data_IF_135267321917
#
_entry.id   IF_135267321917
#
_cell.length_a   1.000
_cell.length_b   1.000
_cell.length_c   1.000
_cell.angle_alpha   90.00
_cell.angle_beta   90.00
_cell.angle_gamma   90.00
#
_symmetry.space_group_name_H-M   'P 1'
#
loop_
_entity.id
_entity.type
_entity.pdbx_description
1 polymer ?
#
# COMPACT_ATOMS: atom_id res chain seq x y z
N UNK A 1 34.66 -36.74 -32.81
CA UNK A 1 34.94 -35.76 -32.22
C UNK A 1 34.09 -35.17 -31.64
N UNK A 2 33.40 -34.82 -30.46
CA UNK A 2 31.98 -34.93 -30.17
C UNK A 2 32.06 -33.18 -29.77
N UNK A 3 31.41 -32.20 -30.38
CA UNK A 3 31.78 -30.76 -30.54
C UNK A 3 31.19 -30.65 -28.96
N UNK A 4 31.86 -30.43 -27.49
CA UNK A 4 31.18 -30.12 -26.48
C UNK A 4 30.83 -28.28 -26.86
N UNK A 5 29.27 -28.46 -26.81
CA UNK A 5 28.87 -27.21 -26.57
C UNK A 5 29.36 -26.60 -25.09
N UNK A 6 29.03 -24.95 -24.81
CA UNK A 6 29.74 -24.48 -23.80
C UNK A 6 28.06 -24.45 -23.06
N UNK A 7 28.49 -24.24 -21.85
CA UNK A 7 26.91 -25.31 -20.94
C UNK A 7 25.67 -23.93 -21.46
N UNK A 8 25.93 -22.69 -21.84
CA UNK A 8 24.81 -21.75 -22.52
C UNK A 8 24.05 -22.59 -23.47
N UNK A 9 24.87 -23.22 -24.91
CA UNK A 9 24.56 -23.79 -26.15
C UNK A 9 23.72 -25.06 -25.84
N UNK A 10 24.28 -25.96 -25.19
CA UNK A 10 23.42 -27.13 -24.65
C UNK A 10 21.98 -26.88 -23.73
N UNK A 11 21.77 -26.09 -22.92
CA UNK A 11 20.88 -25.56 -22.26
C UNK A 11 20.08 -24.91 -23.18
N UNK A 12 20.22 -24.10 -24.16
CA UNK A 12 20.08 -23.91 -25.34
C UNK A 12 19.06 -24.57 -26.11
N UNK A 13 19.78 -25.51 -26.45
CA UNK A 13 19.56 -26.62 -27.79
C UNK A 13 18.14 -27.74 -26.81
N UNK A 14 18.13 -27.86 -25.62
CA UNK A 14 17.28 -28.90 -24.57
C UNK A 14 16.18 -28.30 -25.09
N UNK A 15 15.79 -26.86 -24.74
CA UNK A 15 14.51 -25.70 -24.46
C UNK A 15 14.33 -25.69 -26.38
N UNK A 16 14.63 -25.46 -26.90
CA UNK A 16 14.36 -25.28 -28.07
C UNK A 16 13.70 -26.51 -28.80
N UNK A 17 13.89 -27.81 -28.46
CA UNK A 17 13.34 -29.18 -28.78
C UNK A 17 12.15 -29.16 -28.07
N UNK A 18 11.88 -29.04 -26.91
CA UNK A 18 10.58 -29.32 -26.12
C UNK A 18 9.54 -28.13 -26.83
N UNK A 19 9.44 -27.00 -26.93
CA UNK A 19 8.93 -26.44 -27.65
C UNK A 19 9.44 -24.91 -27.93
N UNK A 20 9.38 -24.58 -29.07
CA UNK A 20 10.79 -23.28 -29.30
C UNK A 20 9.86 -22.28 -29.41
N UNK A 21 11.39 -21.36 -28.10
CA UNK A 21 10.60 -19.43 -27.91
C UNK A 21 10.25 -19.35 -29.15
N UNK A 22 9.68 -17.91 -29.27
CA UNK A 22 9.75 -17.43 -30.52
C UNK A 22 10.98 -16.76 -30.61
N UNK A 23 11.59 -16.41 -31.86
CA UNK A 23 12.72 -15.55 -32.35
C UNK A 23 12.89 -14.20 -31.39
N UNK A 24 12.17 -13.70 -31.24
CA UNK A 24 11.82 -12.21 -30.06
C UNK A 24 12.60 -12.48 -28.93
N UNK A 25 11.62 -13.90 -28.25
CA UNK A 25 11.97 -14.53 -26.65
C UNK A 25 13.51 -14.43 -26.98
N UNK A 26 13.99 -15.49 -27.70
CA UNK A 26 15.68 -15.41 -28.07
C UNK A 26 16.40 -14.22 -27.55
N UNK A 27 15.97 -13.34 -28.39
CA UNK A 27 16.72 -12.18 -28.77
C UNK A 27 16.33 -11.52 -27.04
N UNK A 28 15.43 -11.58 -26.64
CA UNK A 28 14.90 -10.50 -25.56
C UNK A 28 15.75 -11.69 -24.19
N UNK A 29 16.08 -12.93 -24.41
CA UNK A 29 16.87 -13.73 -23.38
C UNK A 29 18.39 -13.74 -23.25
N UNK A 30 18.78 -14.12 -24.79
CA UNK A 30 20.12 -13.51 -25.23
C UNK A 30 20.85 -12.18 -24.76
N UNK A 31 19.53 -11.07 -24.60
CA UNK A 31 20.14 -9.59 -24.52
C UNK A 31 20.32 -9.64 -22.87
N UNK A 32 19.37 -10.03 -22.15
CA UNK A 32 19.23 -10.25 -20.84
C UNK A 32 19.52 -11.43 -19.85
N UNK A 33 20.68 -12.02 -20.44
CA UNK A 33 21.05 -13.13 -19.99
C UNK A 33 20.74 -13.63 -18.33
N UNK A 34 21.77 -12.54 -18.18
CA UNK A 34 22.34 -12.67 -16.69
C UNK A 34 20.77 -11.93 -15.40
N UNK A 35 20.08 -11.32 -15.98
CA UNK A 35 18.91 -11.31 -15.44
C UNK A 35 17.99 -12.46 -15.38
N UNK A 36 17.58 -13.14 -16.75
CA UNK A 36 16.34 -14.19 -16.57
C UNK A 36 17.52 -15.01 -15.45
N UNK A 37 18.90 -15.64 -15.57
CA UNK A 37 19.50 -16.26 -14.77
C UNK A 37 19.01 -16.01 -13.30
N UNK A 38 19.30 -15.25 -12.87
CA UNK A 38 18.97 -14.34 -11.80
C UNK A 38 17.73 -14.90 -11.44
N UNK A 39 16.46 -14.62 -12.24
CA UNK A 39 15.37 -14.34 -12.09
C UNK A 39 15.13 -15.83 -11.96
N UNK A 40 15.31 -16.74 -13.02
CA UNK A 40 15.42 -18.43 -12.84
C UNK A 40 15.47 -19.19 -11.37
N UNK A 41 16.76 -18.55 -10.74
CA UNK A 41 17.17 -18.88 -9.87
C UNK A 41 16.32 -18.61 -8.69
N UNK A 42 16.02 -17.21 -8.70
CA UNK A 42 15.01 -17.06 -7.55
C UNK A 42 13.69 -17.97 -7.81
N UNK A 43 13.19 -18.05 -8.82
CA UNK A 43 11.62 -18.75 -9.05
C UNK A 43 12.41 -20.56 -8.23
N UNK A 44 13.15 -20.81 -8.76
CA UNK A 44 13.64 -21.87 -8.47
C UNK A 44 13.83 -22.21 -6.79
N UNK A 45 14.65 -21.07 -5.91
CA UNK A 45 14.67 -21.40 -4.67
C UNK A 45 13.67 -20.85 -4.28
N UNK A 46 12.51 -20.43 -4.38
CA UNK A 46 11.29 -19.82 -3.89
C UNK A 46 9.81 -21.08 -3.59
N UNK A 47 10.48 -21.08 -4.76
CA UNK A 47 8.99 -22.46 -5.42
C UNK A 47 9.85 -23.64 -6.59
N UNK A 48 10.46 -24.75 -5.62
CA UNK A 48 11.33 -25.62 -6.73
C UNK A 48 10.09 -26.71 -7.21
N UNK A 49 9.16 -26.96 -6.70
CA UNK A 49 8.15 -27.46 -7.37
C UNK A 49 7.79 -27.23 -8.21
N UNK A 50 6.82 -26.09 -8.37
CA UNK A 50 6.63 -25.36 -9.54
C UNK A 50 7.26 -24.76 -10.72
N UNK A 51 8.89 -24.43 -9.98
CA UNK A 51 9.53 -23.07 -11.12
C UNK A 51 10.00 -23.87 -12.39
N UNK A 52 10.10 -25.38 -13.03
CA UNK A 52 9.61 -25.75 -13.92
C UNK A 52 8.44 -25.21 -15.13
N UNK A 53 6.83 -25.26 -14.70
CA UNK A 53 5.78 -24.80 -14.88
C UNK A 53 5.67 -22.98 -14.97
N UNK A 54 6.42 -22.26 -14.20
CA UNK A 54 6.47 -21.17 -13.65
C UNK A 54 7.31 -20.94 -14.87
N UNK A 55 8.61 -21.57 -15.33
CA UNK A 55 9.90 -20.38 -16.25
C UNK A 55 9.73 -21.35 -17.68
N UNK A 56 8.33 -22.66 -17.55
CA UNK A 56 8.00 -22.62 -19.23
C UNK A 56 6.99 -21.86 -19.98
N UNK A 57 6.49 -20.90 -18.98
CA UNK A 57 5.63 -19.87 -19.75
C UNK A 57 6.36 -19.20 -21.28
N UNK A 58 5.39 -19.08 -21.97
CA UNK A 58 5.71 -18.92 -23.77
C UNK A 58 6.32 -17.44 -23.74
N UNK A 59 5.98 -16.60 -22.27
CA UNK A 59 6.50 -15.13 -22.96
C UNK A 59 6.80 -14.43 -21.32
N UNK A 60 7.71 -13.70 -21.47
CA UNK A 60 8.42 -12.71 -20.17
C UNK A 60 7.03 -12.45 -19.38
N UNK A 61 5.82 -11.90 -19.91
CA UNK A 61 4.84 -11.22 -18.69
C UNK A 61 4.23 -12.57 -18.52
N UNK A 62 3.61 -13.43 -18.95
CA UNK A 62 3.36 -14.74 -18.51
C UNK A 62 4.24 -15.28 -17.03
N UNK A 63 5.45 -15.72 -17.64
CA UNK A 63 6.52 -16.41 -16.67
C UNK A 63 6.54 -15.42 -15.08
N UNK A 64 6.31 -13.74 -15.38
CA UNK A 64 6.56 -12.66 -14.35
C UNK A 64 5.13 -12.41 -13.50
N UNK A 65 4.12 -12.73 -13.99
CA UNK A 65 2.88 -12.95 -13.37
C UNK A 65 2.70 -13.95 -12.83
N UNK A 66 2.81 -15.42 -13.44
CA UNK A 66 2.89 -16.57 -12.59
C UNK A 66 3.93 -16.34 -11.40
N UNK A 67 4.48 -15.61 -11.26
CA UNK A 67 5.57 -15.93 -10.38
C UNK A 67 5.30 -15.03 -9.20
N UNK A 68 4.36 -13.83 -9.44
CA UNK A 68 3.68 -12.86 -8.83
C UNK A 68 2.52 -13.65 -8.00
N UNK A 69 1.89 -14.47 -8.54
CA UNK A 69 0.78 -15.25 -8.18
C UNK A 69 1.80 -16.00 -7.02
N UNK A 70 2.42 -17.07 -7.61
CA UNK A 70 3.06 -18.05 -6.91
C UNK A 70 3.54 -17.18 -5.29
N UNK A 71 3.82 -16.50 -5.55
CA UNK A 71 4.32 -15.47 -4.50
C UNK A 71 3.08 -14.72 -3.47
N UNK A 72 2.21 -14.11 -3.81
CA UNK A 72 1.48 -13.26 -3.33
C UNK A 72 0.14 -14.74 -2.80
N UNK A 73 0.33 -15.86 -3.24
CA UNK A 73 -0.52 -16.74 -2.50
C UNK A 73 0.20 -17.43 -0.99
N UNK A 74 1.63 -17.38 -1.30
CA UNK A 74 2.37 -17.64 -0.04
C UNK A 74 2.96 -16.08 1.06
N UNK A 75 2.92 -15.21 0.91
CA UNK A 75 3.69 -14.40 1.52
C UNK A 75 2.75 -13.10 0.98
N UNK A 76 2.54 -12.34 0.42
CA UNK A 76 2.38 -10.80 0.12
C UNK A 76 2.35 -10.23 -1.53
N UNK A 77 1.52 -9.60 -1.29
CA UNK A 77 1.10 -9.35 -2.76
C UNK A 77 2.55 -7.91 -3.67
N UNK A 78 2.77 -7.98 -4.88
CA UNK A 78 3.65 -7.87 -5.48
C UNK A 78 2.79 -6.64 -6.21
N UNK A 79 3.68 -5.44 -6.23
CA UNK A 79 2.94 -4.35 -7.34
C UNK A 79 2.34 -4.55 -8.41
N UNK A 80 1.15 -4.74 -8.64
CA UNK A 80 0.22 -4.71 -10.23
C UNK A 80 1.06 -3.63 -11.17
N UNK A 81 1.06 -2.30 -11.01
CA UNK A 81 1.01 -1.51 -11.99
C UNK A 81 3.01 -1.98 -12.16
N UNK A 82 3.58 -2.55 -11.78
CA UNK A 82 5.06 -2.54 -11.99
C UNK A 82 5.16 -4.12 -13.28
N UNK A 83 3.97 -4.95 -13.24
CA UNK A 83 4.04 -5.62 -14.44
C UNK A 83 2.97 -5.07 -15.08
N UNK A 84 2.34 -4.13 -15.02
CA UNK A 84 1.26 -3.61 -16.39
C UNK A 84 1.79 -2.60 -17.17
N UNK A 85 2.47 -1.65 -16.58
CA UNK A 85 2.87 -0.77 -17.17
C UNK A 85 4.03 -0.75 -18.07
N UNK A 86 5.17 -1.74 -16.82
CA UNK A 86 6.45 -1.85 -17.65
C UNK A 86 6.74 -3.05 -18.89
N UNK A 87 5.60 -3.52 -19.36
CA UNK A 87 5.16 -4.37 -20.09
C UNK A 87 4.44 -4.22 -21.42
N UNK A 88 4.21 -2.96 -21.48
CA UNK A 88 3.79 -2.57 -22.98
C UNK A 88 4.43 -1.28 -23.69
N UNK A 89 5.45 -0.59 -23.11
CA UNK A 89 6.06 0.51 -23.77
C UNK A 89 7.52 -0.08 -23.42
N UNK A 90 8.07 -0.82 -22.68
CA UNK A 90 9.39 -0.56 -21.81
C UNK A 90 10.80 -1.40 -22.73
N UNK A 91 11.83 -0.83 -22.94
CA UNK A 91 13.20 -1.51 -23.67
C UNK A 91 13.95 -2.48 -22.84
N UNK A 92 13.60 -2.62 -21.37
CA UNK A 92 13.76 -3.50 -20.60
C UNK A 92 12.60 -4.52 -20.48
N UNK A 93 13.09 -6.26 -19.55
CA UNK A 93 11.92 -7.10 -19.66
C UNK A 93 11.78 -6.67 -17.92
N UNK A 94 10.31 -7.20 -17.87
CA UNK A 94 10.07 -6.97 -16.41
C UNK A 94 10.66 -7.30 -15.04
N UNK A 95 11.68 -9.16 -15.70
CA UNK A 95 12.97 -9.44 -14.32
C UNK A 95 13.78 -8.85 -14.39
N UNK A 96 14.18 -7.65 -15.43
CA UNK A 96 15.20 -6.63 -14.91
C UNK A 96 14.87 -5.65 -13.80
N UNK A 97 13.43 -5.33 -13.93
CA UNK A 97 12.97 -4.80 -12.63
C UNK A 97 12.84 -5.24 -11.06
N UNK A 98 12.77 -6.17 -11.32
CA UNK A 98 12.87 -7.97 -9.93
C UNK A 98 13.90 -7.52 -9.31
N UNK A 99 15.13 -7.54 -10.43
CA UNK A 99 16.55 -7.47 -9.75
C UNK A 99 17.00 -6.65 -9.03
N UNK A 100 16.13 -5.40 -9.20
CA UNK A 100 16.39 -4.43 -8.33
C UNK A 100 16.08 -4.33 -7.08
N UNK A 101 15.07 -5.32 -6.85
CA UNK A 101 14.51 -5.33 -5.39
C UNK A 101 13.20 -5.91 -5.46
N UNK A 102 12.65 -5.85 -4.29
CA UNK A 102 10.90 -6.52 -4.28
C UNK A 102 9.93 -5.25 -4.51
N UNK A 103 9.04 -5.22 -5.05
CA UNK A 103 7.81 -4.35 -5.10
C UNK A 103 7.04 -4.62 -4.21
N UNK A 104 6.55 -4.22 -3.15
CA UNK A 104 5.92 -3.96 -1.98
C UNK A 104 4.82 -3.45 -2.70
N UNK A 105 3.75 -4.30 -2.76
CA UNK A 105 2.18 -3.45 -3.05
C UNK A 105 1.69 -2.69 -1.87
N UNK A 106 2.18 -1.36 -1.50
CA UNK A 106 2.34 -0.18 -0.65
C UNK A 106 0.22 -0.16 -0.67
N UNK A 107 0.02 0.45 0.42
CA UNK A 107 -1.19 0.52 0.99
C UNK A 107 -1.55 2.27 1.50
N UNK A 108 -0.19 2.67 1.95
CA UNK A 108 -0.19 3.91 2.12
C UNK A 108 -0.94 4.90 1.43
N UNK A 109 -1.05 6.50 1.73
CA UNK A 109 -1.05 7.35 1.03
C UNK A 109 -0.70 8.71 0.80
N UNK A 110 -0.45 8.28 -0.37
CA UNK A 110 0.36 9.82 -1.18
C UNK A 110 -0.91 11.50 -1.17
N UNK A 111 0.31 12.16 -0.75
CA UNK A 111 -0.89 13.80 -0.47
C UNK A 111 -1.87 14.12 -1.81
N UNK A 112 -1.67 13.57 -2.72
CA UNK A 112 -2.75 13.59 -3.76
C UNK A 112 -3.67 12.68 -3.17
N UNK A 113 -3.43 11.35 -2.96
CA UNK A 113 -4.82 10.24 -2.25
C UNK A 113 -5.23 11.04 -1.63
N UNK A 114 -4.87 11.52 -0.63
CA UNK A 114 -5.17 11.93 0.72
C UNK A 114 -6.37 13.19 0.29
N UNK A 115 -5.50 14.19 -0.57
CA UNK A 115 -6.39 15.59 -1.46
C UNK A 115 -7.69 14.79 -2.21
N UNK A 116 -7.88 13.84 -2.72
CA UNK A 116 -8.42 13.34 -3.17
C UNK A 116 -9.68 12.51 -2.69
N UNK A 117 -10.16 12.57 -1.32
CA UNK A 117 -10.10 11.08 -1.12
C UNK A 117 -11.76 11.10 -0.95
N UNK A 118 -12.19 12.13 -1.72
CA UNK A 118 -13.70 12.04 -1.64
C UNK A 118 -14.42 11.74 -3.27
N UNK A 119 -13.70 11.84 -4.00
CA UNK A 119 -13.24 11.95 -5.78
C UNK A 119 -13.18 10.56 -6.34
N UNK A 120 -12.34 9.34 -5.05
CA UNK A 120 -11.77 7.81 -5.77
C UNK A 120 -11.55 6.91 -4.27
N UNK A 121 -12.08 7.42 -3.17
CA UNK A 121 -12.08 6.42 -2.17
C UNK A 121 -13.55 6.13 -1.91
N UNK A 122 -14.16 5.21 -0.66
CA UNK A 122 -15.27 4.82 -0.44
C UNK A 122 -15.74 6.06 0.61
N UNK A 123 -16.97 6.21 0.35
CA UNK A 123 -17.49 7.03 1.22
C UNK A 123 -17.60 6.80 2.81
N UNK A 124 -17.55 5.56 3.29
CA UNK A 124 -17.25 5.17 4.40
C UNK A 124 -15.47 5.51 5.03
N UNK A 125 -14.55 5.32 4.23
CA UNK A 125 -13.31 6.04 4.77
C UNK A 125 -12.95 7.76 4.50
N UNK A 126 -13.85 8.17 3.44
CA UNK A 126 -13.68 9.36 3.84
C UNK A 126 -14.58 10.18 5.17
N UNK A 127 -15.27 9.70 5.44
CA UNK A 127 -15.96 9.95 6.84
C UNK A 127 -14.93 9.80 7.58
N UNK A 128 -14.47 8.62 7.53
CA UNK A 128 -13.46 8.55 9.18
C UNK A 128 -12.32 9.53 9.22
N UNK A 129 -12.02 9.81 7.40
CA UNK A 129 -10.86 11.17 7.73
C UNK A 129 -11.07 12.34 8.24
N UNK A 130 -12.31 12.28 8.38
CA UNK A 130 -12.89 13.74 9.07
C UNK A 130 -12.95 13.87 10.46
N UNK A 131 -12.40 12.58 11.04
CA UNK A 131 -12.05 12.54 12.60
C UNK A 131 -10.58 12.93 12.68
N UNK A 132 -9.64 12.79 11.51
CA UNK A 132 -8.20 12.74 12.09
C UNK A 132 -7.92 14.22 12.41
N UNK A 133 -6.91 14.63 13.07
CA UNK A 133 -6.44 15.89 12.96
C UNK A 133 -5.21 15.60 11.82
N UNK A 134 -5.20 16.48 10.94
CA UNK A 134 -4.27 16.20 9.74
C UNK A 134 -2.83 17.11 10.92
N UNK A 135 -1.61 16.22 10.57
CA UNK A 135 -0.49 17.32 10.70
C UNK A 135 0.20 18.17 9.92
N UNK A 136 0.91 19.26 10.79
CA UNK A 136 1.40 20.57 10.21
C UNK A 136 2.53 20.23 9.11
N UNK A 137 2.82 18.55 8.66
CA UNK A 137 4.00 18.19 7.43
C UNK A 137 3.41 18.21 6.17
N UNK A 138 2.23 18.53 6.34
CA UNK A 138 1.52 18.60 4.76
C UNK A 138 1.91 20.03 4.08
N UNK A 139 2.35 20.02 2.73
CA UNK A 139 2.67 21.41 2.29
C UNK A 139 1.91 22.48 2.40
N UNK A 140 0.78 21.96 2.01
CA UNK A 140 -0.67 23.17 2.05
C UNK A 140 -1.21 23.51 3.20
N UNK A 141 -0.36 22.70 4.38
CA UNK A 141 -1.13 22.91 5.58
C UNK A 141 -2.07 21.99 6.11
N UNK A 142 -2.31 21.66 7.06
CA UNK A 142 -3.53 21.22 7.59
C UNK A 142 -5.23 21.63 7.33
N UNK A 143 -5.33 22.88 7.52
CA UNK A 143 -6.38 23.67 6.87
C UNK A 143 -6.93 23.35 5.45
N UNK A 144 -5.77 23.27 4.23
CA UNK A 144 -6.14 22.32 3.17
C UNK A 144 -7.42 21.45 2.67
N UNK A 145 -6.46 20.63 3.50
CA UNK A 145 -6.73 19.01 3.38
C UNK A 145 -8.55 18.88 3.69
N UNK A 146 -8.18 19.68 5.23
CA UNK A 146 -9.60 19.28 6.30
C UNK A 146 -10.87 19.58 5.21
N UNK A 147 -10.36 21.14 4.92
CA UNK A 147 -11.86 21.93 4.24
C UNK A 147 -12.12 21.62 2.98
N UNK A 148 -11.49 20.89 1.96
CA UNK A 148 -11.65 20.00 1.19
C UNK A 148 -12.71 18.75 1.33
N UNK A 149 -11.64 18.13 2.84
CA UNK A 149 -13.10 17.15 3.02
C UNK A 149 -14.42 17.46 3.91
N UNK A 150 -14.34 18.48 4.24
CA UNK A 150 -15.82 18.90 4.81
C UNK A 150 -16.68 19.46 3.55
N UNK A 151 -15.92 20.32 2.92
CA UNK A 151 -17.07 20.25 1.90
C UNK A 151 -17.75 19.76 1.12
N UNK A 152 -16.75 18.65 0.87
CA UNK A 152 -17.44 17.44 -0.24
C UNK A 152 -18.18 16.61 0.82
N UNK A 153 -17.57 16.14 2.47
CA UNK A 153 -18.89 15.72 3.02
C UNK A 153 -19.80 16.26 3.36
N UNK A 154 -20.35 17.36 3.09
CA UNK A 154 -21.57 18.32 3.15
C UNK A 154 -22.77 18.07 2.19
N UNK A 155 -22.51 17.03 0.75
CA UNK A 155 -23.33 16.73 0.03
C UNK A 155 -24.27 15.52 0.54
N UNK A 156 -23.22 14.80 1.57
CA UNK A 156 -23.80 13.33 2.23
C UNK A 156 -24.23 13.39 3.68
N UNK A 157 -23.37 14.12 4.44
CA UNK A 157 -23.89 14.06 5.68
C UNK A 157 -24.13 15.22 6.24
N UNK A 158 -25.40 15.40 7.10
CA UNK A 158 -25.58 16.66 7.13
C UNK A 158 -24.86 17.93 7.92
N UNK A 159 -24.82 18.92 7.66
CA UNK A 159 -24.42 19.96 8.26
C UNK A 159 -24.24 19.83 9.70
N UNK A 160 -25.49 19.75 10.25
CA UNK A 160 -25.78 19.76 11.74
C UNK A 160 -24.63 18.73 12.48
N UNK A 161 -24.18 17.60 12.04
CA UNK A 161 -23.68 16.47 12.00
C UNK A 161 -21.95 16.89 11.95
N UNK A 162 -21.63 17.65 11.06
CA UNK A 162 -20.23 17.81 10.64
C UNK A 162 -20.06 18.71 11.59
N UNK A 163 -20.45 19.65 11.80
CA UNK A 163 -20.71 20.64 12.87
C UNK A 163 -19.76 20.19 14.26
N UNK A 164 -20.34 19.05 14.73
CA UNK A 164 -19.90 18.39 15.93
C UNK A 164 -18.64 17.82 16.19
N UNK A 165 -17.69 18.11 14.98
CA UNK A 165 -16.48 17.10 14.64
C UNK A 165 -15.81 18.44 15.42
N UNK A 166 -14.65 17.96 15.72
CA UNK A 166 -13.49 18.99 16.47
C UNK A 166 -12.85 20.02 15.48
N UNK A 167 -13.14 21.54 15.72
CA UNK A 167 -12.16 21.73 14.59
C UNK A 167 -10.73 21.31 13.85
N UNK A 168 -9.89 20.96 15.11
CA UNK A 168 -8.92 20.39 14.38
C UNK A 168 -8.27 18.93 14.29
N UNK A 169 -9.59 18.38 14.67
CA UNK A 169 -9.91 16.95 14.40
C UNK A 169 -9.37 16.53 15.62
N UNK A 170 -9.33 14.88 15.70
CA UNK A 170 -8.82 13.96 16.94
C UNK A 170 -7.59 13.45 16.61
N UNK A 171 -6.26 13.94 17.89
CA UNK A 171 -5.45 12.64 17.84
C UNK A 171 -5.56 11.33 17.99
N UNK A 172 -4.58 10.91 16.81
CA UNK A 172 -4.63 9.29 16.82
C UNK A 172 -4.71 8.27 18.04
N UNK A 173 -3.85 8.95 19.18
CA UNK A 173 -3.86 8.92 20.36
C UNK A 173 -4.76 9.04 21.39
N UNK A 174 -5.52 9.98 21.03
CA UNK A 174 -6.72 9.96 21.37
C UNK A 174 -8.14 9.52 21.43
N UNK A 175 -8.03 8.81 19.87
CA UNK A 175 -9.24 8.43 19.24
C UNK A 175 -8.81 7.27 19.97
N UNK A 176 -7.71 6.71 19.69
CA UNK A 176 -7.16 5.34 19.70
C UNK A 176 -8.14 4.89 21.52
N UNK A 177 -7.90 5.45 22.53
CA UNK A 177 -8.32 5.13 23.79
C UNK A 177 -9.47 5.98 24.23
N UNK A 178 -10.08 6.62 23.40
CA UNK A 178 -11.96 6.75 23.27
C UNK A 178 -12.46 5.08 22.77
N UNK A 179 -11.91 4.59 21.46
CA UNK A 179 -12.87 3.50 20.78
C UNK A 179 -12.23 1.96 21.17
N UNK A 180 -10.95 1.92 22.07
CA UNK A 180 -10.36 0.97 21.81
C UNK A 180 -11.37 -0.20 22.76
N UNK A 181 -11.79 -1.75 22.73
CA UNK A 181 -12.25 -2.57 22.57
C UNK A 181 -13.66 -2.33 22.18
N UNK A 182 -13.74 -1.54 21.17
CA UNK A 182 -15.82 -1.12 20.67
C UNK A 182 -15.79 -1.48 19.16
N UNK A 183 -16.80 -1.99 19.02
CA UNK A 183 -16.86 -1.74 17.76
C UNK A 183 -16.34 -0.94 16.64
N UNK A 184 -16.11 0.25 17.62
CA UNK A 184 -15.66 1.81 16.56
C UNK A 184 -13.73 1.92 16.36
N UNK A 185 -13.07 0.44 16.97
CA UNK A 185 -11.84 0.57 16.72
C UNK A 185 -11.67 1.08 15.14
N UNK A 186 -12.14 0.13 14.29
CA UNK A 186 -11.50 0.81 12.95
C UNK A 186 -11.43 1.92 12.55
N UNK A 187 -12.11 3.17 13.30
CA UNK A 187 -11.66 4.49 13.45
C UNK A 187 -10.57 5.17 13.57
N UNK A 188 -10.11 4.51 14.94
CA UNK A 188 -8.65 4.82 15.17
C UNK A 188 -7.48 4.54 14.52
N UNK A 189 -7.83 2.86 13.75
CA UNK A 189 -7.16 2.59 12.82
C UNK A 189 -6.96 2.58 11.53
N UNK A 190 -8.11 3.30 10.93
CA UNK A 190 -8.35 4.21 9.65
C UNK A 190 -7.65 5.27 10.05
N UNK A 191 -7.52 6.40 11.21
CA UNK A 191 -7.33 7.41 11.65
C UNK A 191 -5.27 7.44 11.65
N UNK A 192 -4.85 6.45 12.21
CA UNK A 192 -3.98 5.93 12.13
C UNK A 192 -3.36 5.34 10.67
N UNK A 193 -3.86 4.77 9.78
CA UNK A 193 -3.38 4.41 8.05
C UNK A 193 -3.40 5.88 7.37
N UNK A 194 -4.37 6.61 7.76
CA UNK A 194 -4.49 8.02 6.82
C UNK A 194 -3.53 8.72 7.29
N UNK A 195 -2.83 8.51 8.48
CA UNK A 195 -1.44 9.85 8.66
C UNK A 195 -0.08 9.09 8.53
N UNK A 196 -0.21 7.73 8.48
CA UNK A 196 1.29 6.64 8.55
C UNK A 196 1.75 6.50 9.48
N UNK A 197 0.99 6.19 10.57
CA UNK A 197 1.26 6.02 11.91
C UNK A 197 0.49 4.58 12.84
N UNK A 198 0.26 3.57 11.36
CA UNK A 198 0.02 2.38 12.16
C UNK A 198 1.50 1.54 12.80
N UNK A 199 2.22 2.10 12.26
CA UNK A 199 3.73 0.98 12.83
C UNK A 199 3.86 -0.31 11.92
N UNK A 200 3.19 -0.28 10.73
CA UNK A 200 3.31 -1.08 9.83
C UNK A 200 3.44 -0.47 8.20
N UNK A 201 4.87 -1.23 7.89
CA UNK A 201 5.16 -0.97 6.60
C UNK A 201 4.44 -0.92 5.08
N UNK A 202 3.48 -1.63 5.14
CA UNK A 202 2.08 -1.65 4.27
C UNK A 202 1.98 -0.66 3.81
N UNK A 203 1.53 -0.01 5.12
CA UNK A 203 0.48 1.08 5.33
C UNK A 203 1.03 2.25 5.64
N UNK A 204 2.12 2.73 6.09
CA UNK A 204 2.71 3.91 6.60
C UNK A 204 3.65 4.44 5.35
N UNK A 205 3.59 3.25 4.02
CA UNK A 205 4.46 4.48 2.91
C UNK A 205 3.84 4.42 2.02
N UNK A 206 4.05 5.01 0.78
CA UNK A 206 3.76 5.24 -0.67
C UNK A 206 4.38 5.51 -1.33
N UNK A 207 4.32 5.49 -2.53
CA UNK A 207 5.03 5.63 -3.48
C UNK A 207 5.65 7.38 -4.11
N UNK A 208 4.63 7.98 -3.29
CA UNK A 208 4.87 9.51 -3.59
C UNK A 208 5.89 10.00 -2.52
N UNK A 209 6.03 9.19 -2.17
CA UNK A 209 7.24 9.61 -0.72
C UNK A 209 8.35 9.95 -1.67
N UNK A 210 9.01 9.52 -2.65
CA UNK A 210 10.50 9.62 -3.09
C UNK A 210 11.38 8.88 -2.67
N UNK A 211 11.45 8.56 -1.38
CA UNK A 211 11.90 7.42 -0.49
C UNK A 211 11.58 5.99 -1.05
N UNK A 212 10.64 5.55 -1.58
CA UNK A 212 10.75 4.13 -2.25
C UNK A 212 10.80 5.10 -4.15
N UNK A 213 12.21 5.45 -4.61
CA UNK A 213 12.56 5.20 -5.76
C UNK A 213 12.53 3.68 -5.89
N UNK A 214 12.12 2.72 -5.84
CA UNK A 214 12.09 1.50 -6.25
C UNK A 214 13.29 0.79 -5.58
N UNK A 215 12.60 -0.65 -4.33
CA UNK A 215 13.48 -1.83 -4.58
C UNK A 215 15.05 -1.59 -4.01
N UNK A 216 14.90 -1.01 -2.48
CA UNK A 216 16.16 -1.53 -2.51
C UNK A 216 16.68 -2.56 -1.71
N UNK A 217 15.16 -3.30 -0.76
CA UNK A 217 15.47 -4.38 -0.34
C UNK A 217 15.30 -5.64 -0.83
N UNK A 218 16.61 -6.16 -1.34
CA UNK A 218 16.69 -7.67 -1.66
C UNK A 218 15.95 -8.94 -1.52
N UNK A 219 15.86 -9.39 -2.64
CA UNK A 219 14.80 -10.71 -2.56
C UNK A 219 15.41 -11.65 -1.28
N UNK A 220 15.87 -11.69 0.24
CA UNK A 220 16.10 -12.49 1.21
C UNK A 220 15.23 -13.24 1.80
N UNK A 221 15.71 -14.18 2.45
CA UNK A 221 14.10 -15.07 3.04
C UNK A 221 13.97 -13.93 4.13
N UNK A 222 15.04 -13.25 5.09
CA UNK A 222 14.65 -12.87 6.20
C UNK A 222 13.69 -11.60 6.13
N UNK A 223 13.86 -10.62 4.91
CA UNK A 223 12.66 -9.49 4.24
C UNK A 223 11.70 -10.47 4.17
N UNK A 224 11.74 -11.74 3.04
CA UNK A 224 10.75 -12.01 2.69
C UNK A 224 9.46 -12.41 3.85
N UNK A 225 10.04 -13.10 4.84
CA UNK A 225 9.56 -13.97 6.50
C UNK A 225 9.26 -12.35 7.01
N UNK A 226 9.74 -11.60 7.23
CA UNK A 226 9.11 -10.07 7.79
C UNK A 226 8.13 -9.25 7.08
N UNK A 227 8.31 -9.50 5.77
CA UNK A 227 7.41 -8.75 4.86
C UNK A 227 5.94 -8.90 4.68
N UNK A 228 5.91 -10.80 5.07
CA UNK A 228 4.51 -11.94 5.19
C UNK A 228 4.04 -11.36 6.65
N UNK A 229 4.92 -11.31 7.83
CA UNK A 229 4.08 -11.06 8.62
C UNK A 229 3.78 -9.65 8.94
N UNK A 230 4.05 -8.48 8.36
CA UNK A 230 4.06 -7.31 8.41
C UNK A 230 2.62 -7.38 7.52
N UNK A 231 2.91 -8.21 6.50
CA UNK A 231 1.15 -8.14 5.79
C UNK A 231 0.44 -8.79 6.63
N UNK A 232 0.53 -9.75 7.48
CA UNK A 232 -0.46 -10.36 7.98
C UNK A 232 -1.30 -9.17 9.26
N UNK A 233 -0.43 -8.50 9.31
CA UNK A 233 -0.85 -7.57 10.03
C UNK A 233 -1.21 -6.10 9.61
N UNK A 234 -0.89 -5.87 8.70
CA UNK A 234 -1.95 -4.78 7.79
C UNK A 234 -3.34 -5.49 7.30
N UNK A 235 -3.62 -6.90 7.28
CA UNK A 235 -4.98 -6.98 6.31
C UNK A 235 -5.54 -7.04 7.62
N UNK A 236 -5.47 -7.66 9.08
CA UNK A 236 -5.81 -7.89 10.27
C UNK A 236 -6.32 -6.27 11.04
N UNK A 237 -5.67 -5.26 10.16
CA UNK A 237 -5.81 -3.98 10.51
C UNK A 237 -6.95 -3.33 9.68
N UNK A 238 -6.80 -3.61 8.15
CA UNK A 238 -7.51 -3.60 6.73
C UNK A 238 -9.18 -4.43 7.08
N UNK A 239 -9.38 -5.41 7.41
CA UNK A 239 -10.49 -6.09 7.82
C UNK A 239 -11.03 -5.20 9.16
N UNK A 240 -10.26 -4.74 9.63
CA UNK A 240 -11.77 -3.73 10.77
C UNK A 240 -12.09 -2.21 10.51
N UNK A 241 -10.77 -2.39 9.72
CA UNK A 241 -11.34 -0.58 8.87
C UNK A 241 -12.40 -0.92 8.01
N UNK A 242 -12.04 -2.08 6.88
CA UNK A 242 -13.16 -2.37 6.12
C UNK A 242 -14.40 -2.66 6.74
N UNK A 243 -14.57 -3.84 7.94
CA UNK A 243 -15.69 -3.78 8.73
C UNK A 243 -16.80 -2.85 9.51
N UNK A 244 -15.94 -1.66 9.50
CA UNK A 244 -15.94 -0.41 10.17
C UNK A 244 -16.80 0.49 8.99
N UNK A 245 -16.05 0.95 7.87
CA UNK A 245 -16.91 1.54 6.44
C UNK A 245 -17.71 0.75 5.90
N UNK A 246 -18.11 -0.43 5.84
CA UNK A 246 -19.01 -1.12 5.07
C UNK A 246 -20.02 -1.04 6.49
N UNK A 247 -20.55 -0.92 7.71
CA UNK A 247 -21.56 -0.71 8.49
C UNK A 247 -21.62 0.98 8.07
N UNK A 248 -20.29 1.87 8.43
CA UNK A 248 -20.84 3.41 7.78
C UNK A 248 -22.15 3.64 6.34
N UNK A 249 -21.49 2.80 5.33
CA UNK A 249 -22.06 3.14 3.84
C UNK A 249 -22.89 2.76 3.52
N UNK A 250 -23.88 1.79 4.88
CA UNK A 250 -25.12 1.30 4.63
C UNK A 250 -26.01 2.41 5.10
N UNK A 251 -25.90 3.23 5.71
CA UNK A 251 -26.72 4.37 6.14
C UNK A 251 -25.66 5.74 6.57
N UNK A 252 -24.86 6.08 5.92
CA UNK A 252 -23.63 7.29 5.92
C UNK A 252 -24.16 8.20 7.15
N UNK A 253 -25.03 8.95 6.40
CA UNK A 253 -25.60 9.89 7.69
C UNK A 253 -26.37 9.76 8.93
N UNK A 254 -26.98 8.76 9.37
CA UNK A 254 -27.39 8.24 10.63
C UNK A 254 -26.45 7.15 11.28
N UNK A 255 -25.92 6.73 11.00
CA UNK A 255 -24.31 5.74 11.19
C UNK A 255 -23.06 6.82 11.47
N UNK A 256 -23.32 7.77 10.71
CA UNK A 256 -21.99 8.14 11.05
C UNK A 256 -21.99 9.25 12.62
N UNK A 257 -23.52 9.76 12.52
CA UNK A 257 -24.06 10.57 13.79
C UNK A 257 -23.62 9.67 14.80
N UNK A 258 -24.28 8.44 14.96
CA UNK A 258 -24.34 7.52 16.00
C UNK A 258 -22.55 7.09 16.27
N UNK A 259 -21.58 7.42 15.66
CA UNK A 259 -20.51 6.83 16.05
C UNK A 259 -20.17 8.27 16.46
N UNK A 260 -20.08 9.47 16.09
CA UNK A 260 -19.67 10.79 16.67
C UNK A 260 -21.02 10.72 18.49
N UNK A 261 -22.10 10.49 18.16
CA UNK A 261 -22.38 10.09 19.62
C UNK A 261 -21.97 9.47 20.39
N UNK A 262 -21.14 8.24 20.26
CA UNK A 262 -20.45 7.26 21.35
C UNK A 262 -18.83 8.18 20.98
N UNK A 263 -18.04 8.50 20.31
CA UNK A 263 -16.93 9.03 20.12
C UNK A 263 -16.92 10.04 21.27
N UNK A 264 -17.42 11.23 21.25
CA UNK A 264 -17.19 12.70 21.68
C UNK A 264 -17.38 13.01 23.08
N UNK A 265 -18.38 12.39 23.48
CA UNK A 265 -18.22 12.22 25.24
C UNK A 265 -16.96 11.39 26.09
N UNK A 266 -16.38 10.75 25.30
CA UNK A 266 -15.32 9.83 25.54
C UNK A 266 -13.89 10.43 25.42
N UNK A 267 -13.79 11.72 24.35
CA UNK A 267 -12.69 12.48 24.69
C UNK A 267 -12.54 13.40 25.97
N UNK A 268 -11.08 13.62 26.34
CA UNK A 268 -10.50 14.23 27.22
C UNK A 268 -11.22 15.32 27.13
N UNK A 269 -11.28 16.57 28.26
CA UNK A 269 -12.25 18.15 28.11
C UNK A 269 -10.84 18.48 27.55
N UNK A 270 -10.88 19.50 25.96
CA UNK A 270 -9.98 19.83 25.46
C UNK A 270 -9.95 21.44 26.97
N UNK A 271 -8.75 20.89 27.39
CA UNK A 271 -8.21 22.35 28.33
C UNK A 271 -7.59 23.57 27.58
N UNK A 272 -8.88 24.17 27.38
CA UNK A 272 -8.47 25.02 26.41
C UNK A 272 -7.09 26.10 27.11
N UNK A 273 -6.15 25.70 26.06
CA UNK A 273 -4.76 27.01 26.40
C UNK A 273 -5.64 27.63 27.12
N UNK A 274 -4.62 28.49 28.29
CA UNK A 274 -4.73 29.38 28.56
C UNK A 274 -3.93 30.31 27.43
N UNK A 275 -3.86 31.11 27.03
CA UNK A 275 -3.25 32.28 26.06
C UNK A 275 -2.99 33.06 27.60
N UNK A 276 -1.69 32.34 27.64
CA UNK A 276 0.24 32.70 28.58
C UNK A 276 0.10 33.97 27.62
N UNK A 277 -0.60 35.09 28.06
CA UNK A 277 -0.47 36.62 27.33
C UNK A 277 0.98 37.14 28.18
N UNK A 278 2.26 36.64 27.71
CA UNK A 278 3.13 36.93 28.42
C UNK A 278 4.62 37.75 27.21
N UNK A 279 3.40 38.03 26.72
CA UNK A 279 3.52 39.88 25.51
C UNK A 279 3.67 40.51 26.41
N UNK A 280 4.17 41.42 27.76
CA UNK A 280 5.32 42.87 28.02
C UNK A 280 5.89 42.58 29.16
N UNK A 281 6.49 43.70 29.23
CA UNK A 281 7.79 43.86 30.74
C UNK A 281 8.68 43.20 30.88
N UNK A 282 9.67 43.59 30.09
CA UNK A 282 11.04 43.88 30.97
C UNK A 282 11.57 44.33 29.60
N UNK A 283 11.90 46.08 30.29
CA UNK A 283 12.90 47.03 29.97
C UNK A 283 14.41 46.37 29.71
#
# INVERSE_FOLDING_TARGET
>A
MEAAFPPLLSGLAEKLLRRPPSLRELVTIIGYADDYTWFAGLVRRLFPDEAETALSAPDVRTRVERFARLFTERHFPLYSPYFEFFLEDGDEPSWTWLRRGIPFDLMGFGYDGLHEMWGYHRDGISALALLVRVSDAFYDGPDGLRTAWLESAAERIPKETLQRIPQDGIPVETLTEAVKDTRFEGAAQAAAWLLAETGNFFLDHCYDDGSFDGFADPWDDDIIAEGTQEWQRANALMDSVSNLTGWLEEDLPARFAEMLDFILPRLPEQTQGKEDDDHDQCQ
#
